data_IF_360791859776
#
_entry.id   IF_360791859776
#
_cell.length_a   1.000
_cell.length_b   1.000
_cell.length_c   1.000
_cell.angle_alpha   90.00
_cell.angle_beta   90.00
_cell.angle_gamma   90.00
#
_symmetry.space_group_name_H-M   'P 1'
#
loop_
_entity.id
_entity.type
_entity.pdbx_description
1 polymer ?
#
# COMPACT_ATOMS: atom_id res chain seq x y z
N UNK A 1 20.89 -86.42 28.50
CA UNK A 1 20.33 -85.25 28.89
C UNK A 1 20.73 -83.90 27.94
N UNK A 2 20.45 -83.75 27.08
CA UNK A 2 20.83 -82.04 25.83
C UNK A 2 19.11 -81.22 26.73
N UNK A 3 19.69 -80.01 27.20
CA UNK A 3 19.55 -78.90 27.34
C UNK A 3 19.22 -78.27 25.93
N UNK A 4 17.91 -77.99 25.44
CA UNK A 4 17.57 -76.86 24.58
C UNK A 4 17.65 -75.88 24.64
N UNK A 5 18.63 -74.56 24.47
CA UNK A 5 18.64 -73.19 24.61
C UNK A 5 17.35 -72.72 23.87
N UNK A 6 16.36 -71.76 25.39
CA UNK A 6 15.21 -71.40 24.40
C UNK A 6 15.86 -69.78 23.87
N UNK A 7 15.73 -69.80 22.96
CA UNK A 7 15.94 -68.31 21.94
C UNK A 7 14.38 -67.90 22.20
N UNK A 8 14.16 -66.67 23.04
CA UNK A 8 12.90 -66.04 23.00
C UNK A 8 13.63 -64.78 22.62
N UNK A 9 12.71 -64.51 20.88
CA UNK A 9 12.51 -63.29 20.36
C UNK A 9 11.56 -62.40 20.67
N UNK A 10 11.60 -61.84 21.81
CA UNK A 10 10.41 -61.04 22.50
C UNK A 10 10.89 -59.88 22.83
N UNK A 11 12.41 -59.43 22.29
CA UNK A 11 12.85 -58.09 22.80
C UNK A 11 13.01 -57.11 21.47
N UNK A 12 13.23 -57.40 20.00
CA UNK A 12 13.21 -56.37 19.30
C UNK A 12 12.48 -56.11 18.57
N UNK A 13 11.39 -56.11 18.85
CA UNK A 13 10.20 -55.51 18.17
C UNK A 13 9.53 -53.85 19.13
N UNK A 14 9.96 -54.26 20.43
CA UNK A 14 9.55 -53.08 21.30
C UNK A 14 10.83 -51.67 21.03
N UNK A 15 12.02 -52.28 20.97
CA UNK A 15 13.28 -51.05 21.16
C UNK A 15 12.72 -50.59 19.87
N UNK A 16 12.18 -50.92 18.61
CA UNK A 16 12.27 -50.15 17.32
C UNK A 16 11.27 -49.64 17.12
N UNK A 17 10.28 -49.94 17.96
CA UNK A 17 8.68 -49.00 17.89
C UNK A 17 8.87 -47.93 19.14
N UNK A 18 9.62 -47.68 20.17
CA UNK A 18 9.93 -46.52 21.07
C UNK A 18 11.19 -45.42 20.39
N UNK A 19 12.42 -46.25 19.51
CA UNK A 19 13.14 -45.47 18.77
C UNK A 19 12.60 -44.55 17.56
N UNK A 20 10.86 -45.32 16.86
CA UNK A 20 10.24 -44.89 15.71
C UNK A 20 9.42 -43.64 16.30
N UNK A 21 8.96 -44.27 17.58
CA UNK A 21 7.84 -42.91 17.89
C UNK A 21 9.20 -41.71 18.34
N UNK A 22 10.26 -41.76 19.08
CA UNK A 22 10.64 -41.05 19.67
C UNK A 22 11.39 -39.81 18.11
N UNK A 23 11.77 -40.15 17.23
CA UNK A 23 12.08 -39.62 16.36
C UNK A 23 10.69 -39.19 15.84
N UNK A 24 9.58 -39.36 15.49
CA UNK A 24 8.18 -38.94 15.02
C UNK A 24 7.89 -37.58 15.83
N UNK A 25 8.00 -37.66 17.58
CA UNK A 25 7.47 -36.80 18.46
C UNK A 25 8.48 -35.85 17.90
N UNK A 26 9.71 -36.15 17.89
CA UNK A 26 10.98 -34.88 17.69
C UNK A 26 10.70 -34.13 16.47
N UNK A 27 10.63 -34.63 15.39
CA UNK A 27 10.21 -34.21 14.28
C UNK A 27 8.99 -33.26 14.17
N UNK A 28 8.09 -33.60 14.90
CA UNK A 28 6.75 -32.98 15.40
C UNK A 28 7.08 -31.60 16.01
N UNK A 29 8.22 -31.79 16.99
CA UNK A 29 8.21 -30.82 17.88
C UNK A 29 9.09 -29.85 17.31
N UNK A 30 10.21 -30.31 16.17
CA UNK A 30 10.80 -29.22 15.07
C UNK A 30 9.56 -28.28 14.62
N UNK A 31 8.84 -29.47 13.21
CA UNK A 31 7.85 -28.58 12.69
C UNK A 31 7.06 -27.23 13.88
N UNK A 32 6.27 -28.10 15.18
CA UNK A 32 5.95 -26.67 16.28
C UNK A 32 6.82 -25.38 16.26
N UNK A 33 8.34 -25.53 16.47
CA UNK A 33 9.11 -24.13 16.78
C UNK A 33 9.14 -23.87 15.53
N UNK A 34 8.97 -23.92 14.31
CA UNK A 34 9.43 -23.30 12.77
C UNK A 34 8.08 -22.78 12.60
N UNK A 35 6.87 -23.60 12.83
CA UNK A 35 5.73 -22.53 12.66
C UNK A 35 5.50 -21.63 13.53
N UNK A 36 6.04 -21.46 14.65
CA UNK A 36 5.78 -20.61 15.87
C UNK A 36 6.50 -19.44 15.34
N UNK A 37 7.38 -19.97 14.93
CA UNK A 37 8.88 -18.64 14.44
C UNK A 37 8.10 -18.07 12.92
N UNK A 38 7.67 -18.69 12.02
CA UNK A 38 7.19 -18.03 11.02
C UNK A 38 5.63 -17.27 11.28
N UNK A 39 4.67 -17.88 12.44
CA UNK A 39 3.46 -16.79 12.63
C UNK A 39 4.32 -15.69 13.58
N UNK A 40 5.38 -15.24 14.30
CA UNK A 40 5.79 -14.64 14.72
C UNK A 40 6.37 -13.33 13.60
N UNK A 41 7.04 -13.68 12.66
CA UNK A 41 7.55 -13.16 11.76
C UNK A 41 6.32 -12.72 10.78
N UNK A 42 5.36 -13.28 10.36
CA UNK A 42 3.82 -13.01 10.10
C UNK A 42 3.11 -11.80 10.67
N UNK A 43 3.78 -12.28 11.97
CA UNK A 43 3.05 -10.74 12.95
C UNK A 43 3.60 -9.85 12.98
N UNK A 44 5.02 -10.04 12.90
CA UNK A 44 5.69 -8.50 12.36
C UNK A 44 5.33 -8.17 11.46
N UNK A 45 5.96 -8.90 9.94
CA UNK A 45 5.49 -8.38 8.78
C UNK A 45 4.08 -7.45 8.47
N UNK A 46 2.81 -8.23 9.03
CA UNK A 46 1.90 -7.45 8.90
C UNK A 46 1.96 -6.03 9.53
N UNK A 47 2.43 -5.90 10.97
CA UNK A 47 2.47 -4.96 11.59
C UNK A 47 3.11 -3.63 11.43
N UNK A 48 4.25 -3.92 10.49
CA UNK A 48 5.39 -3.25 9.44
C UNK A 48 4.43 -2.71 8.56
N UNK A 49 3.67 -3.83 7.57
CA UNK A 49 2.55 -2.82 6.69
C UNK A 49 1.24 -2.00 7.14
N UNK A 50 1.21 -2.96 8.57
CA UNK A 50 -0.13 -1.67 8.72
C UNK A 50 0.39 -0.21 9.55
N UNK A 51 1.58 0.30 10.10
CA UNK A 51 2.23 1.19 10.05
C UNK A 51 2.44 2.16 8.58
N UNK A 52 3.01 1.04 7.48
CA UNK A 52 3.19 2.11 6.56
C UNK A 52 2.38 2.64 5.54
N UNK A 53 1.39 1.65 5.63
CA UNK A 53 -0.16 1.72 5.33
C UNK A 53 -0.84 3.37 5.39
N UNK A 54 -0.84 2.90 7.27
CA UNK A 54 -1.21 4.30 7.82
C UNK A 54 -0.65 6.16 7.38
N UNK A 55 0.84 5.54 6.91
CA UNK A 55 1.85 6.59 6.23
C UNK A 55 1.76 6.78 5.17
N UNK A 56 0.81 5.91 4.20
CA UNK A 56 0.55 5.90 2.87
C UNK A 56 -0.68 6.83 2.96
N UNK A 57 -1.81 6.52 3.60
CA UNK A 57 -2.97 7.10 3.76
C UNK A 57 -3.06 8.91 3.91
N UNK A 58 -1.68 9.09 5.62
CA UNK A 58 -2.07 9.92 5.27
C UNK A 58 -1.15 11.34 4.58
N UNK A 59 -0.21 10.40 3.65
CA UNK A 59 0.50 11.01 2.27
C UNK A 59 -0.45 11.20 1.34
N UNK A 60 -1.72 10.33 0.77
CA UNK A 60 -2.82 10.23 0.06
C UNK A 60 -3.50 11.35 0.45
N UNK A 61 -3.70 11.68 1.84
CA UNK A 61 -5.02 12.68 2.15
C UNK A 61 -4.58 13.72 2.07
N UNK A 62 -2.59 13.98 2.08
CA UNK A 62 -2.63 15.62 2.06
C UNK A 62 -2.08 15.88 0.31
N UNK A 63 -1.87 14.87 -0.62
CA UNK A 63 -1.71 15.14 -1.89
C UNK A 63 -3.06 15.09 -2.63
N UNK A 64 -4.39 14.85 -1.98
CA UNK A 64 -5.78 14.96 -2.48
C UNK A 64 -5.95 16.95 -1.80
N UNK A 65 -5.38 16.99 -0.94
CA UNK A 65 -5.56 18.31 -0.09
C UNK A 65 -4.85 19.28 -1.07
N UNK A 66 -3.71 18.86 -1.55
CA UNK A 66 -3.16 19.40 -2.38
C UNK A 66 -3.67 19.51 -3.77
N UNK A 67 -4.26 19.25 -4.00
CA UNK A 67 -5.03 18.87 -5.71
C UNK A 67 -6.03 19.55 -5.59
N UNK A 68 -7.13 19.68 -4.55
CA UNK A 68 -8.07 20.38 -3.78
C UNK A 68 -8.05 22.09 -4.19
N UNK A 69 -6.63 21.91 -3.65
CA UNK A 69 -6.07 23.56 -3.58
C UNK A 69 -5.72 24.09 -5.12
N UNK A 70 -4.76 22.86 -5.39
CA UNK A 70 -4.22 23.51 -6.84
C UNK A 70 -5.69 24.06 -7.90
N UNK A 71 -6.46 23.04 -7.88
CA UNK A 71 -7.60 23.59 -8.59
C UNK A 71 -8.18 24.68 -7.92
N UNK A 72 -8.77 24.58 -7.21
CA UNK A 72 -9.13 26.18 -6.63
C UNK A 72 -8.44 27.29 -7.38
N UNK A 73 -6.95 27.25 -6.90
CA UNK A 73 -5.95 28.00 -8.22
C UNK A 73 -6.00 28.72 -8.80
N UNK A 74 -6.62 27.10 -9.73
CA UNK A 74 -6.63 27.40 -11.37
C UNK A 74 -7.57 28.20 -11.78
N UNK A 75 -8.68 27.50 -11.18
CA UNK A 75 -10.00 28.34 -11.03
C UNK A 75 -9.88 30.00 -10.94
N UNK A 76 -9.40 30.45 -9.90
CA UNK A 76 -9.08 31.71 -9.83
C UNK A 76 -7.98 32.44 -10.67
N UNK A 77 -7.37 31.45 -11.54
CA UNK A 77 -6.54 32.12 -12.65
C UNK A 77 -7.35 32.20 -13.90
N UNK A 78 -8.44 31.48 -13.89
CA UNK A 78 -9.11 31.51 -15.52
C UNK A 78 -10.18 32.45 -14.87
N UNK A 79 -10.95 32.65 -13.90
CA UNK A 79 -11.70 33.96 -14.00
C UNK A 79 -10.70 35.49 -14.08
N UNK A 80 -9.77 35.39 -13.31
CA UNK A 80 -9.18 36.43 -13.99
C UNK A 80 -8.80 36.91 -15.08
N UNK A 81 -8.27 35.65 -15.55
CA UNK A 81 -7.55 35.65 -17.31
C UNK A 81 -9.19 36.20 -17.85
N UNK A 82 -9.93 35.11 -17.73
CA UNK A 82 -11.66 35.78 -18.42
C UNK A 82 -12.04 37.44 -18.10
N UNK A 83 -11.83 37.98 -16.89
CA UNK A 83 -12.04 39.12 -16.91
C UNK A 83 -10.95 40.05 -17.35
N UNK A 84 -9.36 39.67 -17.39
CA UNK A 84 -9.08 40.97 -18.23
C UNK A 84 -9.07 40.29 -19.69
N UNK A 85 -9.19 39.85 -20.25
CA UNK A 85 -9.80 39.58 -21.46
C UNK A 85 -10.49 40.28 -22.11
N UNK A 86 -11.88 40.07 -21.56
CA UNK A 86 -12.79 41.03 -21.63
C UNK A 86 -12.73 42.71 -21.56
N UNK A 87 -12.22 43.15 -20.75
CA UNK A 87 -11.44 44.65 -20.31
C UNK A 87 -10.39 44.77 -21.73
N UNK A 88 -9.58 43.98 -22.06
CA UNK A 88 -8.51 44.14 -23.34
C UNK A 88 -9.60 44.26 -24.26
N UNK A 89 -10.65 43.45 -24.82
CA UNK A 89 -12.06 43.17 -25.96
C UNK A 89 -12.90 44.89 -25.35
N UNK A 90 -12.80 45.27 -24.13
CA UNK A 90 -13.87 46.62 -24.25
C UNK A 90 -12.72 47.69 -25.12
N UNK A 91 -11.48 47.34 -24.12
CA UNK A 91 -10.58 48.62 -24.49
C UNK A 91 -9.91 48.53 -25.67
N UNK A 92 -9.86 47.34 -27.25
CA UNK A 92 -9.32 47.42 -27.97
C UNK A 92 -10.69 47.50 -29.10
N UNK A 93 -11.87 47.76 -28.68
CA UNK A 93 -12.89 47.32 -29.74
C UNK A 93 -12.89 49.06 -30.47
N UNK A 94 -13.79 49.40 -31.33
CA UNK A 94 -13.53 50.81 -32.34
C UNK A 94 -14.06 51.30 -31.96
N UNK A 95 -14.05 52.28 -30.35
CA UNK A 95 -14.69 53.80 -30.09
C UNK A 95 -14.44 54.53 -31.38
N UNK A 96 -15.67 55.30 -31.60
CA UNK A 96 -16.07 56.56 -32.81
C UNK A 96 -15.73 57.42 -32.30
N UNK A 97 -14.19 57.66 -31.52
CA UNK A 97 -13.78 59.18 -30.63
C UNK A 97 -12.61 58.91 -30.27
N UNK A 98 -11.58 59.76 -31.44
CA UNK A 98 -10.45 60.17 -31.00
C UNK A 98 -9.73 60.28 -29.35
N UNK A 99 -9.37 59.55 -28.70
CA UNK A 99 -9.00 59.74 -27.36
C UNK A 99 -7.92 58.56 -27.92
N UNK A 100 -6.65 58.19 -28.75
CA UNK A 100 -5.52 57.26 -28.67
C UNK A 100 -4.91 57.56 -26.78
N UNK A 101 -5.60 56.69 -25.90
CA UNK A 101 -5.10 56.23 -24.67
C UNK A 101 -4.07 55.31 -25.16
N UNK A 102 -2.94 55.00 -25.23
CA UNK A 102 -2.04 53.98 -25.00
C UNK A 102 -2.09 53.67 -23.80
N UNK A 103 -2.82 52.94 -23.47
CA UNK A 103 -2.69 51.45 -22.55
C UNK A 103 -2.89 49.76 -23.06
N UNK A 104 -3.38 49.50 -23.99
CA UNK A 104 -3.20 48.33 -24.49
C UNK A 104 -2.22 47.31 -24.25
N UNK A 105 -1.04 47.32 -23.76
CA UNK A 105 0.01 47.15 -24.00
C UNK A 105 0.01 45.60 -22.48
N UNK A 106 -0.19 47.01 -21.38
CA UNK A 106 -0.22 46.59 -20.35
C UNK A 106 -0.95 45.64 -19.73
N UNK A 107 -2.77 45.77 -20.11
CA UNK A 107 -3.30 44.22 -20.36
C UNK A 107 -2.98 43.14 -20.97
N UNK A 108 -1.95 43.49 -21.95
CA UNK A 108 -2.04 42.37 -22.73
C UNK A 108 -1.27 41.93 -22.34
N UNK A 109 0.19 42.07 -21.68
CA UNK A 109 1.08 41.73 -20.72
C UNK A 109 0.42 40.72 -19.37
N UNK A 110 -0.53 41.32 -18.61
CA UNK A 110 -1.10 40.27 -18.05
C UNK A 110 -1.87 39.25 -18.17
N UNK A 111 -2.82 39.39 -19.12
CA UNK A 111 -3.26 38.08 -19.79
C UNK A 111 -2.03 37.07 -20.37
N UNK A 112 -0.76 37.64 -20.40
CA UNK A 112 0.18 36.45 -21.34
C UNK A 112 0.63 36.34 -19.52
N UNK A 113 0.76 36.67 -18.86
CA UNK A 113 1.11 36.16 -17.50
C UNK A 113 -0.03 35.33 -17.14
N UNK A 114 -1.19 35.67 -16.87
CA UNK A 114 -1.86 34.99 -16.60
C UNK A 114 -1.95 33.68 -17.47
N UNK A 115 -2.07 33.49 -18.70
CA UNK A 115 -1.80 32.19 -19.03
C UNK A 115 -0.55 31.64 -18.87
N UNK A 116 0.61 32.23 -18.59
CA UNK A 116 1.40 31.40 -18.36
C UNK A 116 1.30 31.00 -16.58
N UNK A 117 0.72 31.53 -15.92
CA UNK A 117 0.31 31.11 -14.53
C UNK A 117 -0.45 30.02 -14.25
N UNK A 118 -1.54 29.88 -15.39
CA UNK A 118 -3.13 28.83 -15.52
C UNK A 118 -1.88 27.49 -16.09
N UNK A 119 -0.90 27.58 -16.93
CA UNK A 119 -0.38 26.90 -17.50
C UNK A 119 0.86 26.11 -16.57
N UNK A 120 1.10 26.06 -15.71
CA UNK A 120 1.84 26.19 -14.29
C UNK A 120 1.02 25.31 -13.48
N UNK A 121 -0.45 25.99 -13.47
CA UNK A 121 -1.06 25.84 -12.37
C UNK A 121 -1.83 24.10 -13.03
N UNK A 122 -2.26 24.45 -14.02
CA UNK A 122 -2.58 22.99 -14.51
C UNK A 122 -1.75 21.65 -14.51
N UNK A 123 -0.05 22.12 -14.95
CA UNK A 123 0.98 21.07 -14.75
C UNK A 123 1.13 20.95 -13.51
N UNK A 124 0.97 21.23 -12.24
CA UNK A 124 1.13 21.49 -10.91
C UNK A 124 -0.40 19.95 -10.65
N UNK A 125 -1.28 20.48 -10.97
CA UNK A 125 -2.70 19.77 -11.06
C UNK A 125 -2.24 17.91 -11.35
N UNK A 126 -1.80 18.26 -12.51
CA UNK A 126 -1.43 16.72 -13.23
C UNK A 126 -0.70 16.06 -12.45
N UNK A 127 0.53 16.66 -11.91
CA UNK A 127 1.66 16.23 -10.95
C UNK A 127 1.12 15.53 -9.42
N UNK A 128 0.00 16.59 -8.80
CA UNK A 128 -0.62 15.82 -8.25
C UNK A 128 -1.53 14.94 -8.25
N UNK A 129 -2.44 14.90 -9.24
CA UNK A 129 -3.40 14.13 -9.36
C UNK A 129 -2.28 12.22 -9.56
N UNK A 130 -1.57 12.47 -10.28
CA UNK A 130 -0.70 11.12 -10.71
C UNK A 130 0.23 10.71 -9.53
N UNK A 131 0.31 11.80 -8.26
CA UNK A 131 1.09 11.36 -7.23
C UNK A 131 -0.05 10.69 -6.02
N UNK A 132 -1.61 10.78 -6.17
CA UNK A 132 -2.56 10.79 -5.54
C UNK A 132 -2.76 8.92 -6.26
N UNK A 133 -2.54 8.87 -7.55
CA UNK A 133 -3.40 8.26 -8.43
C UNK A 133 -2.27 6.51 -7.49
N UNK A 134 -0.52 7.25 -8.03
CA UNK A 134 0.12 6.07 -7.43
C UNK A 134 0.06 6.15 -5.53
N UNK A 135 -0.06 6.78 -5.31
CA UNK A 135 -0.21 6.57 -3.37
C UNK A 135 -1.75 5.45 -3.58
N UNK A 136 -2.70 5.64 -4.02
CA UNK A 136 -3.62 4.56 -4.07
C UNK A 136 -3.46 3.95 -4.78
N UNK A 137 -2.98 2.88 -5.37
CA UNK A 137 -2.91 1.71 -6.40
C UNK A 137 -1.79 1.14 -5.06
N UNK A 138 -0.57 1.89 -4.23
CA UNK A 138 0.11 1.36 -3.59
C UNK A 138 -0.54 0.97 -2.15
N UNK A 139 -1.70 1.48 -1.91
CA UNK A 139 -2.16 1.10 -0.72
C UNK A 139 -3.30 0.24 -0.98
N UNK A 140 -3.70 -0.24 -1.84
CA UNK A 140 -4.71 -1.29 -2.88
C UNK A 140 -3.41 -2.49 -2.39
N UNK A 141 -2.72 -2.35 -2.78
CA UNK A 141 -1.48 -3.36 -2.92
C UNK A 141 -1.34 -3.69 -1.98
N UNK A 142 -0.59 -3.05 -0.44
CA UNK A 142 -0.23 -3.37 0.34
C UNK A 142 -1.57 -3.55 1.73
N UNK A 143 -2.79 -3.34 1.21
CA UNK A 143 -4.17 -4.54 1.55
C UNK A 143 -4.08 -5.60 1.55
N UNK A 144 -4.00 -5.72 -0.34
CA UNK A 144 -3.86 -7.17 -0.64
C UNK A 144 -2.59 -8.10 0.15
N UNK A 145 -1.78 -7.30 0.29
CA UNK A 145 -0.66 -8.27 0.86
C UNK A 145 -1.27 -8.33 2.51
N UNK A 146 -1.66 -7.47 3.18
CA UNK A 146 -1.83 -7.89 4.72
C UNK A 146 -3.08 -8.82 4.71
N UNK A 147 -3.79 -9.00 3.46
CA UNK A 147 -4.95 -10.02 3.94
C UNK A 147 -4.45 -11.71 3.61
N UNK A 148 -3.45 -11.45 2.97
CA UNK A 148 -2.42 -13.16 2.45
C UNK A 148 -2.01 -13.08 3.16
N UNK A 149 -1.10 -12.09 4.53
CA UNK A 149 -0.25 -12.47 5.48
C UNK A 149 -1.43 -13.16 6.59
N UNK A 150 -2.51 -12.65 6.82
CA UNK A 150 -3.64 -12.83 7.73
C UNK A 150 -3.96 -14.25 7.16
N UNK A 151 -4.20 -14.74 6.33
CA UNK A 151 -4.87 -16.29 5.65
C UNK A 151 -3.76 -17.12 5.72
N UNK A 152 -2.24 -16.88 5.22
CA UNK A 152 -1.07 -17.77 5.70
C UNK A 152 -0.77 -17.85 7.10
N UNK A 153 -1.15 -16.97 7.78
CA UNK A 153 -0.25 -16.86 10.01
C UNK A 153 -2.04 -18.04 10.28
N UNK A 154 -3.18 -17.72 9.38
CA UNK A 154 -4.60 -18.15 9.59
C UNK A 154 -3.98 -20.16 9.37
N UNK A 155 -3.61 -20.45 8.19
CA UNK A 155 -3.59 -21.34 7.82
C UNK A 155 -2.35 -22.49 8.81
N UNK A 156 -1.59 -21.50 9.28
CA UNK A 156 -0.26 -22.18 10.00
C UNK A 156 -0.54 -22.59 11.15
N UNK A 157 -1.97 -21.66 12.27
CA UNK A 157 -2.36 -21.95 13.64
C UNK A 157 -3.20 -23.16 13.31
N UNK A 158 -4.36 -23.27 12.23
CA UNK A 158 -5.05 -24.12 11.87
C UNK A 158 -4.48 -25.34 11.68
N UNK A 159 -3.26 -25.64 11.06
CA UNK A 159 -1.72 -26.96 10.81
C UNK A 159 -1.44 -27.20 12.23
N UNK A 160 -0.96 -26.00 12.61
CA UNK A 160 -0.74 -26.33 14.18
C UNK A 160 -1.70 -27.07 15.40
N UNK A 161 -2.87 -26.85 15.24
CA UNK A 161 -3.86 -27.37 16.02
C UNK A 161 -4.55 -28.62 15.48
N UNK A 162 -4.06 -28.93 14.36
CA UNK A 162 -4.57 -30.70 13.85
C UNK A 162 -2.89 -31.50 14.16
N UNK A 163 -1.61 -30.75 14.25
CA UNK A 163 -0.70 -31.51 14.35
C UNK A 163 -0.60 -31.70 15.94
N UNK A 164 -1.16 -31.16 17.15
CA UNK A 164 -1.50 -31.19 18.25
C UNK A 164 -2.76 -32.31 18.66
N UNK A 165 -3.35 -32.40 18.02
CA UNK A 165 -4.50 -33.45 18.12
C UNK A 165 -3.78 -34.86 17.65
N UNK A 166 -2.95 -35.23 16.54
CA UNK A 166 -2.04 -36.00 16.69
C UNK A 166 -1.09 -36.31 17.43
N UNK A 167 -0.38 -35.60 17.98
CA UNK A 167 0.31 -36.05 18.71
C UNK A 167 -0.42 -36.21 20.23
N UNK A 168 -1.81 -36.01 20.41
CA UNK A 168 -2.61 -36.51 21.59
C UNK A 168 -3.08 -37.76 21.56
N UNK A 169 -3.43 -38.26 20.21
CA UNK A 169 -3.65 -39.92 20.10
C UNK A 169 -2.59 -40.73 19.71
N UNK A 170 -1.06 -40.30 19.88
CA UNK A 170 -0.28 -40.96 19.64
C UNK A 170 0.04 -41.67 21.35
#
# INVERSE_FOLDING_TARGET
MARIPSDNPAGAGVANGATSINAATSHIETKFREMRERISQLGSEKQQLVLRLQSRERDLDAARTELTFAESQRRDLAEKLAATETRLGQETAPADSASASTPPRALEAEVETLRAQLTIARASIAAAGDRAEKLFGELESATREIDILKEERNQLIVEGHQMTALLSDL
#
